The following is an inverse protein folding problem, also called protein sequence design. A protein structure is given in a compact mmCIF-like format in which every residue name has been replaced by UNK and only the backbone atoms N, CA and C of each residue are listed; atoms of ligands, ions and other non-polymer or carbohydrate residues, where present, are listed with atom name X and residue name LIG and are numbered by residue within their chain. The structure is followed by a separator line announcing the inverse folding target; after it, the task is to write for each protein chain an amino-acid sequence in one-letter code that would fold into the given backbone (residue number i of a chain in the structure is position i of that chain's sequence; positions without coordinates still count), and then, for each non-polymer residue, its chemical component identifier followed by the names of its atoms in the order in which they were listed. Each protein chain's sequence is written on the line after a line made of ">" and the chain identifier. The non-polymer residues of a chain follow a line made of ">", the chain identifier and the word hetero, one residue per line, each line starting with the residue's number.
data_IF_580047347106
#
_entry.id   IF_580047347106
#
_cell.length_a   1.000
_cell.length_b   1.000
_cell.length_c   1.000
_cell.angle_alpha   90.00
_cell.angle_beta   90.00
_cell.angle_gamma   90.00
#
_symmetry.space_group_name_H-M   'P 1'
#
loop_
_entity.id
_entity.type
_entity.pdbx_description
1 polymer ?
#
# COMPACT_ATOMS: atom_id res chain seq x y z
N UNK A 1 -14.99 -3.96 -12.00
CA UNK A 1 -14.38 -3.39 -10.93
C UNK A 1 -15.21 -3.60 -9.37
N UNK A 2 -16.43 -3.07 -9.42
CA UNK A 2 -17.37 -3.29 -8.04
C UNK A 2 -17.67 -4.63 -7.69
N UNK A 3 -17.76 -5.81 -9.10
CA UNK A 3 -18.38 -6.89 -8.77
C UNK A 3 -16.56 -7.87 -8.95
N UNK A 4 -16.23 -7.22 -9.08
CA UNK A 4 -14.37 -8.06 -9.49
C UNK A 4 -13.82 -7.81 -7.88
N UNK A 5 -14.20 -6.85 -7.38
CA UNK A 5 -13.24 -6.53 -5.82
C UNK A 5 -14.20 -7.22 -4.95
N UNK A 6 -15.49 -7.37 -4.97
CA UNK A 6 -16.41 -9.00 -4.49
C UNK A 6 -16.28 -10.32 -4.40
N UNK A 7 -15.81 -10.26 -5.75
CA UNK A 7 -15.12 -11.94 -6.13
C UNK A 7 -14.20 -11.90 -5.89
N UNK A 8 -13.02 -10.86 -5.24
CA UNK A 8 -11.78 -11.07 -4.64
C UNK A 8 -12.02 -11.14 -3.39
N UNK A 9 -13.06 -10.74 -2.72
CA UNK A 9 -12.93 -10.86 -1.44
C UNK A 9 -12.53 -9.40 -0.65
N UNK A 10 -12.25 -8.33 -1.83
CA UNK A 10 -11.52 -6.86 -1.46
C UNK A 10 -12.52 -6.04 -0.87
N UNK A 11 -13.96 -6.20 -1.12
CA UNK A 11 -15.04 -5.46 -0.43
C UNK A 11 -16.14 -6.91 -0.10
N UNK A 12 -17.44 -6.06 0.79
CA UNK A 12 -18.21 -7.21 1.19
C UNK A 12 -19.49 -6.00 1.20
N UNK A 13 -20.37 -6.64 0.59
CA UNK A 13 -21.59 -6.02 1.20
C UNK A 13 -22.14 -5.73 2.92
N UNK A 14 -22.53 -4.90 2.92
CA UNK A 14 -23.03 -4.60 4.42
C UNK A 14 -24.00 -3.42 4.72
N UNK A 15 -24.14 -3.22 5.91
CA UNK A 15 -25.30 -2.51 6.32
C UNK A 15 -24.97 -1.69 8.01
N UNK A 16 -23.74 -0.50 7.50
CA UNK A 16 -23.05 0.55 8.02
C UNK A 16 -23.80 1.63 8.58
N UNK A 17 -23.98 2.47 9.54
CA UNK A 17 -23.95 3.33 9.71
C UNK A 17 -23.71 5.00 9.39
N UNK A 18 -22.07 4.42 8.64
CA UNK A 18 -21.23 5.32 8.26
C UNK A 18 -21.19 4.72 6.46
N UNK A 19 -21.01 6.36 6.15
CA UNK A 19 -21.17 6.01 4.38
C UNK A 19 -19.77 7.79 4.17
N UNK A 20 -18.90 6.95 3.43
CA UNK A 20 -18.14 7.97 2.83
C UNK A 20 -18.58 7.88 1.11
N UNK A 21 -18.08 9.24 0.72
CA UNK A 21 -18.46 9.07 -1.10
C UNK A 21 -17.07 9.19 -1.76
N UNK A 22 -17.80 8.30 -2.78
CA UNK A 22 -16.96 7.66 -3.78
C UNK A 22 -16.57 9.01 -4.61
N UNK A 23 -14.74 8.46 -4.41
CA UNK A 23 -14.27 9.63 -5.58
C UNK A 23 -13.08 8.60 -6.50
N UNK A 24 -13.92 9.19 -7.85
CA UNK A 24 -13.27 8.54 -9.00
C UNK A 24 -11.97 9.18 -9.83
N UNK A 25 -10.95 8.70 -9.56
CA UNK A 25 -9.47 9.00 -10.12
C UNK A 25 -9.40 8.35 -11.03
N UNK A 26 -9.32 9.30 -12.58
CA UNK A 26 -8.61 8.84 -13.71
C UNK A 26 -7.37 8.53 -13.04
N UNK A 27 -6.85 7.11 -13.74
CA UNK A 27 -4.98 7.18 -14.09
C UNK A 27 -4.95 7.34 -15.41
N UNK A 28 -5.72 6.63 -16.53
CA UNK A 28 -4.95 6.37 -17.55
C UNK A 28 -6.42 6.65 -18.66
N UNK A 29 -6.42 6.50 -19.80
CA UNK A 29 -8.04 7.08 -21.00
C UNK A 29 -8.66 5.57 -20.87
N UNK A 30 -8.26 4.45 -20.17
CA UNK A 30 -8.86 3.35 -20.05
C UNK A 30 -9.28 3.08 -18.77
N UNK A 31 -8.26 3.50 -17.41
CA UNK A 31 -8.24 3.51 -16.50
C UNK A 31 -8.58 4.32 -15.01
N UNK A 32 -10.11 3.56 -14.40
CA UNK A 32 -10.08 4.25 -13.04
C UNK A 32 -10.16 3.50 -11.80
N UNK A 33 -9.71 4.58 -11.03
CA UNK A 33 -9.51 3.98 -9.64
C UNK A 33 -10.71 4.36 -8.55
N UNK A 34 -11.02 3.67 -8.39
CA UNK A 34 -12.26 3.42 -6.81
C UNK A 34 -11.33 3.87 -5.58
N UNK A 35 -11.36 5.28 -5.22
CA UNK A 35 -10.75 6.10 -4.37
C UNK A 35 -12.30 6.23 -3.66
N UNK A 36 -11.80 6.32 -1.94
CA UNK A 36 -12.90 7.10 -1.06
C UNK A 36 -12.57 8.17 -0.46
N UNK A 37 -13.18 9.20 -0.52
CA UNK A 37 -12.94 10.38 0.09
C UNK A 37 -13.27 10.45 1.86
N UNK A 38 -12.09 10.24 2.44
CA UNK A 38 -12.08 9.74 3.58
C UNK A 38 -11.86 10.83 4.62
N UNK A 39 -12.28 12.39 4.20
CA UNK A 39 -12.26 13.45 4.86
C UNK A 39 -12.61 13.55 6.15
N UNK A 40 -13.94 13.37 6.93
CA UNK A 40 -14.67 13.37 7.69
C UNK A 40 -13.52 12.42 8.98
N UNK A 41 -13.49 10.86 8.50
CA UNK A 41 -12.65 9.85 9.00
C UNK A 41 -11.35 10.30 9.61
N UNK A 42 -10.52 11.36 8.46
CA UNK A 42 -9.04 11.40 8.53
C UNK A 42 -8.86 12.41 9.43
N UNK A 43 -10.08 13.61 9.53
CA UNK A 43 -9.88 14.58 10.65
C UNK A 43 -10.23 14.21 12.26
N UNK A 44 -11.17 13.36 12.48
CA UNK A 44 -11.27 12.85 13.96
C UNK A 44 -10.28 11.75 14.41
N UNK A 45 -9.44 10.75 13.02
CA UNK A 45 -8.77 9.91 13.40
C UNK A 45 -7.27 10.45 14.18
N UNK A 46 -6.65 10.07 14.96
CA UNK A 46 -5.49 10.36 16.05
C UNK A 46 -4.18 10.42 14.55
N UNK A 47 -3.08 11.43 15.09
CA UNK A 47 -1.87 11.05 14.00
C UNK A 47 -1.59 9.55 14.55
N UNK A 48 -0.91 8.63 13.34
CA UNK A 48 -0.06 7.65 13.76
C UNK A 48 1.16 8.17 13.62
N UNK A 49 1.85 7.67 14.99
CA UNK A 49 3.54 8.32 15.03
C UNK A 49 4.03 8.03 13.00
N UNK A 50 4.99 8.69 12.12
CA UNK A 50 5.37 8.48 11.25
C UNK A 50 6.22 7.07 11.34
N UNK A 51 5.71 6.10 10.68
CA UNK A 51 7.38 5.41 9.98
C UNK A 51 7.95 6.14 8.60
N UNK A 52 6.57 6.09 7.60
CA UNK A 52 7.27 6.61 6.55
C UNK A 52 8.53 7.86 6.44
N UNK A 53 9.41 7.97 6.22
CA UNK A 53 10.63 8.48 6.26
C UNK A 53 9.71 10.38 5.25
N UNK A 54 10.42 11.50 5.92
CA UNK A 54 9.82 12.66 5.22
C UNK A 54 11.02 12.49 3.49
N UNK A 55 9.62 13.58 2.65
CA UNK A 55 10.19 13.05 1.47
C UNK A 55 11.79 13.76 1.01
N UNK A 56 11.77 14.98 1.93
CA UNK A 56 13.24 15.33 1.34
C UNK A 56 14.51 14.95 2.11
N UNK A 57 14.21 14.15 3.28
CA UNK A 57 15.14 12.76 3.88
C UNK A 57 15.85 11.96 3.09
N UNK A 58 14.09 11.61 2.66
CA UNK A 58 14.74 10.38 1.68
C UNK A 58 15.29 10.79 0.28
N UNK A 59 15.04 12.04 -0.11
CA UNK A 59 15.70 12.10 -1.46
C UNK A 59 17.31 13.11 -0.33
N UNK A 60 17.51 13.29 0.07
CA UNK A 60 19.41 13.55 0.39
C UNK A 60 19.77 12.11 0.47
N UNK A 61 19.18 11.00 1.31
CA UNK A 61 19.42 9.81 1.92
C UNK A 61 19.91 9.16 0.08
N UNK A 62 18.87 9.49 -1.04
CA UNK A 62 18.99 8.91 -2.25
C UNK A 62 20.01 9.41 -3.10
N UNK A 63 20.18 11.15 -2.93
CA UNK A 63 21.48 11.60 -3.62
C UNK A 63 22.79 10.99 -2.75
N UNK A 64 22.88 10.68 -1.80
CA UNK A 64 23.96 10.55 -1.12
C UNK A 64 24.75 9.39 -1.20
N UNK A 65 23.83 8.32 -1.78
CA UNK A 65 24.33 6.96 -2.39
C UNK A 65 25.27 7.07 -3.80
N UNK A 66 25.20 7.88 -4.22
CA UNK A 66 26.43 8.51 -5.93
C UNK A 66 26.34 7.62 -6.41
N UNK A 67 25.17 6.59 -6.54
CA UNK A 67 25.18 5.29 -7.76
C UNK A 67 25.20 6.06 -9.35
N UNK A 68 25.46 5.28 -10.45
CA UNK A 68 25.03 5.54 -11.50
C UNK A 68 23.53 5.11 -11.70
N UNK A 69 23.40 3.67 -11.34
CA UNK A 69 21.81 3.47 -11.47
C UNK A 69 21.18 2.98 -10.46
N UNK A 70 19.42 3.42 -10.40
CA UNK A 70 18.62 3.07 -9.46
C UNK A 70 17.58 2.31 -10.38
N UNK A 71 16.91 1.57 -9.50
CA UNK A 71 15.74 0.88 -10.15
C UNK A 71 14.59 1.12 -8.75
N UNK A 72 13.26 1.21 -9.09
CA UNK A 72 12.35 0.91 -8.42
C UNK A 72 10.91 -0.13 -9.00
N UNK A 73 11.06 -0.60 -7.84
CA UNK A 73 10.06 -1.65 -7.61
C UNK A 73 8.52 -1.41 -6.98
N UNK A 74 7.35 -1.42 -7.22
CA UNK A 74 6.51 -0.92 -6.73
C UNK A 74 5.72 -2.05 -7.08
N UNK A 75 5.04 -1.67 -5.49
CA UNK A 75 4.51 -3.69 -4.83
C UNK A 75 2.89 -3.55 -5.23
N UNK A 76 2.48 -3.96 -6.59
CA UNK A 76 1.67 -3.75 -6.82
C UNK A 76 0.48 -4.19 -6.03
N UNK A 77 -0.62 -3.32 -5.81
CA UNK A 77 -1.66 -3.27 -4.95
C UNK A 77 -1.66 -3.68 -3.38
N UNK A 78 -0.28 -3.35 -2.97
CA UNK A 78 0.12 -3.65 -1.55
C UNK A 78 -1.17 -3.19 -0.63
N UNK A 79 -1.63 -2.15 -1.01
CA UNK A 79 -3.01 -1.61 0.56
C UNK A 79 -3.90 -3.00 0.35
N UNK A 80 -4.34 -3.64 -0.49
CA UNK A 80 -5.19 -4.14 -1.48
C UNK A 80 -4.93 -5.55 -0.68
N UNK A 81 -3.94 -5.67 -0.45
CA UNK A 81 -3.48 -7.02 -0.17
C UNK A 81 -3.22 -6.89 1.53
N UNK A 82 -3.66 -6.08 2.46
CA UNK A 82 -3.74 -5.94 3.94
C UNK A 82 -5.20 -6.53 4.48
N UNK A 83 -5.18 -7.18 5.10
CA UNK A 83 -6.55 -7.66 5.41
C UNK A 83 -6.61 -6.18 6.63
N UNK A 84 -8.04 -6.12 6.67
CA UNK A 84 -8.55 -4.81 7.65
C UNK A 84 -9.36 -5.59 8.60
N UNK A 85 -9.21 -5.76 10.02
CA UNK A 85 -9.94 -6.06 11.25
C UNK A 85 -10.78 -5.95 11.25
N UNK A 86 -11.84 -6.66 11.39
CA UNK A 86 -13.73 -6.79 11.00
C UNK A 86 -14.04 -5.92 11.92
N UNK A 87 -13.66 -5.80 12.65
CA UNK A 87 -14.50 -4.32 13.59
C UNK A 87 -13.96 -3.17 13.66
N UNK A 88 -13.43 -2.57 12.24
CA UNK A 88 -12.94 -1.54 11.56
C UNK A 88 -13.46 -1.78 10.51
N UNK A 89 -14.21 -2.41 9.87
CA UNK A 89 -14.41 -2.03 8.61
C UNK A 89 -15.91 -1.61 8.31
N UNK A 90 -16.98 -1.33 9.14
CA UNK A 90 -17.80 -0.32 9.14
C UNK A 90 -18.05 0.73 8.92
N UNK A 91 -16.54 1.58 9.45
CA UNK A 91 -16.19 3.02 9.10
C UNK A 91 -15.54 3.36 7.74
N UNK A 92 -15.35 1.93 6.87
CA UNK A 92 -14.89 2.73 5.74
C UNK A 92 -16.24 1.70 4.68
N UNK A 93 -17.18 2.13 4.96
CA UNK A 93 -18.51 1.71 4.68
C UNK A 93 -18.65 2.89 3.19
N UNK A 94 -19.30 2.49 2.22
CA UNK A 94 -19.37 3.73 0.66
C UNK A 94 -20.61 2.68 0.12
N UNK A 95 -21.46 3.78 -0.79
CA UNK A 95 -22.28 3.54 -1.63
C UNK A 95 -22.21 3.07 -2.95
N UNK A 96 -22.53 2.56 -3.32
CA UNK A 96 -21.86 1.96 -4.98
C UNK A 96 -23.39 1.49 -5.61
N UNK A 97 -23.98 2.12 -6.63
CA UNK A 97 -25.64 2.26 -7.65
C UNK A 97 -26.71 1.49 -6.86
N UNK A 98 -26.60 2.25 -5.45
CA UNK A 98 -27.21 2.13 -4.09
C UNK A 98 -27.63 0.99 -3.24
N UNK A 99 -26.56 -0.10 -3.20
CA UNK A 99 -26.14 -0.74 -2.52
C UNK A 99 -24.67 -0.28 -1.93
N UNK A 100 -25.08 -0.67 -0.43
CA UNK A 100 -23.70 -0.62 0.56
C UNK A 100 -22.79 -1.45 0.48
N UNK A 101 -21.43 -1.36 0.09
CA UNK A 101 -20.27 -2.15 0.64
C UNK A 101 -19.02 -1.28 1.68
N UNK A 102 -18.24 -2.65 2.19
CA UNK A 102 -17.20 -1.91 2.85
C UNK A 102 -15.97 -2.72 2.48
N UNK A 103 -14.83 -2.12 2.79
CA UNK A 103 -13.66 -2.99 2.73
C UNK A 103 -13.29 -3.69 3.36
N UNK A 104 -12.69 -5.08 3.07
CA UNK A 104 -11.96 -6.14 4.26
C UNK A 104 -10.47 -6.01 4.31
N UNK A 105 -10.49 -5.11 3.39
CA UNK A 105 -8.95 -4.98 2.92
C UNK A 105 -8.48 -3.71 3.07
N UNK A 106 -7.23 -2.58 3.77
CA UNK A 106 -6.80 -1.59 3.28
C UNK A 106 -7.37 -0.54 2.56
N UNK A 107 -7.77 0.26 2.93
CA UNK A 107 -8.86 1.33 1.26
C UNK A 107 -7.73 2.51 1.22
N UNK A 108 -7.62 2.56 0.06
CA UNK A 108 -7.24 4.38 -0.06
C UNK A 108 -7.84 5.13 -0.28
N UNK A 109 -6.81 6.30 0.35
CA UNK A 109 -7.59 7.60 0.65
C UNK A 109 -7.78 7.78 2.55
N UNK A 110 -8.02 6.54 3.21
CA UNK A 110 -7.68 6.49 4.54
C UNK A 110 -5.90 6.95 4.63
N UNK A 111 -6.05 7.87 5.89
CA UNK A 111 -5.03 8.67 6.23
C UNK A 111 -3.66 7.81 6.91
N UNK A 112 -4.00 6.86 7.54
CA UNK A 112 -3.14 5.76 8.27
C UNK A 112 -2.82 4.82 7.40
N UNK A 113 -3.24 4.28 5.57
CA UNK A 113 -3.26 3.32 4.80
C UNK A 113 -1.68 3.31 4.73
N UNK A 114 -0.92 4.49 4.18
CA UNK A 114 0.77 4.45 3.76
C UNK A 114 1.28 4.01 5.13
N UNK A 115 1.03 4.77 6.33
CA UNK A 115 1.75 4.04 7.56
C UNK A 115 1.69 3.08 7.49
N UNK A 116 0.79 2.31 7.79
CA UNK A 116 0.52 0.87 7.97
C UNK A 116 1.20 0.04 6.75
N UNK A 117 1.06 0.30 5.33
CA UNK A 117 1.79 -0.35 4.80
C UNK A 117 2.98 -0.35 4.31
N UNK A 118 3.42 0.85 5.31
CA UNK A 118 5.22 1.49 5.01
C UNK A 118 5.90 0.37 5.90
N UNK A 119 5.13 0.46 7.19
CA UNK A 119 5.85 -0.39 8.12
C UNK A 119 5.76 -2.17 8.38
N UNK A 120 4.57 -2.49 7.32
CA UNK A 120 4.28 -4.17 6.79
C UNK A 120 4.93 -4.32 5.75
N UNK A 121 5.64 -3.58 4.97
CA UNK A 121 6.75 -3.74 3.94
C UNK A 121 7.93 -3.57 4.73
N UNK A 122 7.96 -2.91 5.66
CA UNK A 122 9.37 -2.62 6.35
C UNK A 122 9.84 -4.26 6.94
N UNK A 123 9.34 -4.25 7.69
CA UNK A 123 9.26 -5.67 8.45
C UNK A 123 8.98 -6.80 7.67
N UNK A 124 8.73 -6.84 6.44
CA UNK A 124 9.02 -8.04 5.42
C UNK A 124 10.30 -7.95 5.20
N UNK A 125 10.52 -6.69 4.54
CA UNK A 125 12.24 -6.66 3.85
C UNK A 125 13.34 -7.19 4.83
N UNK A 126 12.96 -6.63 6.48
CA UNK A 126 14.18 -6.66 7.29
C UNK A 126 14.03 -8.34 7.78
N UNK A 127 12.99 -9.17 7.61
CA UNK A 127 12.70 -10.48 7.77
C UNK A 127 13.44 -11.11 6.97
N UNK A 128 13.70 -11.22 5.61
CA UNK A 128 13.96 -11.46 4.36
C UNK A 128 15.74 -11.07 3.91
N UNK A 129 16.18 -10.47 5.32
CA UNK A 129 17.63 -9.93 4.58
C UNK A 129 17.69 -9.01 3.32
N UNK A 130 16.69 -8.25 3.10
CA UNK A 130 16.83 -8.03 1.64
C UNK A 130 17.96 -7.13 1.79
N UNK A 131 19.12 -6.83 0.66
CA UNK A 131 19.84 -5.77 0.23
C UNK A 131 19.64 -4.41 0.31
N UNK A 132 20.15 -3.65 0.68
CA UNK A 132 20.31 -2.38 0.74
C UNK A 132 19.53 -1.88 -0.12
N UNK A 133 18.58 -0.89 0.44
CA UNK A 133 17.20 -0.21 0.00
C UNK A 133 16.52 1.31 0.48
N UNK A 134 15.96 1.91 -0.49
CA UNK A 134 15.24 2.98 0.30
C UNK A 134 13.89 2.63 -0.30
N UNK A 135 12.82 2.72 1.01
CA UNK A 135 11.39 2.44 0.89
C UNK A 135 10.83 3.61 1.04
N UNK A 136 9.66 4.02 0.20
CA UNK A 136 8.53 5.24 0.27
C UNK A 136 7.20 4.09 0.36
N UNK A 137 6.65 4.07 1.36
CA UNK A 137 5.41 3.66 1.28
C UNK A 137 5.56 2.01 0.76
N UNK A 138 5.00 1.80 -0.35
CA UNK A 138 4.93 0.64 -1.94
C UNK A 138 5.92 0.55 -2.64
N UNK A 139 6.81 1.42 -2.51
CA UNK A 139 8.37 1.69 -3.70
C UNK A 139 9.47 1.46 -2.91
N UNK A 140 10.02 0.32 -3.54
CA UNK A 140 11.40 0.26 -2.96
C UNK A 140 12.26 0.58 -3.82
N UNK A 141 13.53 1.25 -3.92
CA UNK A 141 14.61 1.70 -4.42
C UNK A 141 15.73 1.14 -4.43
N UNK A 142 16.20 0.88 -4.78
CA UNK A 142 17.57 -0.01 -5.14
C UNK A 142 18.45 0.66 -6.08
N UNK A 143 19.50 0.52 -6.12
CA UNK A 143 20.95 1.24 -6.71
C UNK A 143 22.04 0.63 -6.67
N UNK A 144 23.06 0.72 -7.67
CA UNK A 144 24.20 0.41 -7.94
C UNK A 144 25.33 1.06 -9.13
N UNK A 145 26.45 0.43 -9.28
CA UNK A 145 27.30 1.40 -10.55
C UNK A 145 26.83 0.89 -11.64
N UNK A 146 26.34 -0.57 -12.09
CA UNK A 146 26.61 -0.93 -13.36
C UNK A 146 24.42 -1.43 -12.95
N UNK A 147 24.36 -1.43 -14.17
CA UNK A 147 23.29 -1.92 -14.94
C UNK A 147 22.46 -3.42 -14.28
N UNK A 148 23.93 -4.11 -14.47
CA UNK A 148 23.39 -5.63 -14.27
C UNK A 148 23.33 -6.06 -12.72
N UNK A 149 24.46 -5.40 -11.71
CA UNK A 149 24.03 -5.36 -10.25
C UNK A 149 22.64 -4.33 -9.93
N UNK A 150 21.83 -3.67 -10.35
CA UNK A 150 20.79 -3.25 -9.94
C UNK A 150 20.13 -4.38 -10.81
N UNK A 151 19.94 -4.70 -11.58
CA UNK A 151 18.76 -6.04 -12.25
C UNK A 151 19.32 -7.25 -11.25
N UNK A 152 19.98 -7.36 -10.88
CA UNK A 152 20.39 -8.32 -9.93
C UNK A 152 19.38 -7.82 -8.31
N UNK A 153 19.77 -7.02 -7.96
CA UNK A 153 19.18 -6.59 -6.85
C UNK A 153 17.56 -6.49 -7.08
N UNK A 154 17.02 -6.10 -8.08
CA UNK A 154 15.88 -5.44 -8.28
C UNK A 154 14.94 -7.19 -8.21
N UNK A 155 15.72 -8.11 -8.84
CA UNK A 155 15.26 -9.33 -8.73
C UNK A 155 15.24 -10.30 -7.60
N UNK A 156 16.24 -10.19 -7.01
CA UNK A 156 16.71 -10.58 -5.43
C UNK A 156 15.57 -9.82 -4.40
N UNK A 157 15.22 -8.83 -4.64
CA UNK A 157 13.97 -7.89 -3.42
C UNK A 157 12.99 -8.32 -3.95
N UNK A 158 12.86 -8.74 -5.42
CA UNK A 158 11.57 -8.85 -5.67
C UNK A 158 10.54 -10.53 -5.05
N UNK A 159 11.96 -10.84 -5.01
CA UNK A 159 11.54 -12.67 -3.99
C UNK A 159 11.72 -12.45 -2.80
N UNK A 160 12.34 -11.90 -2.16
CA UNK A 160 12.32 -12.00 -0.75
C UNK A 160 11.18 -10.93 -0.12
N UNK A 161 10.83 -9.91 -0.64
CA UNK A 161 9.55 -9.06 -0.38
C UNK A 161 8.57 -9.92 -1.23
N UNK A 162 8.31 -10.75 -1.99
CA UNK A 162 7.18 -11.44 -2.56
C UNK A 162 6.69 -12.75 -1.37
N UNK A 163 8.12 -13.27 -0.90
CA UNK A 163 7.71 -14.35 0.03
C UNK A 163 7.62 -14.02 1.58
N UNK A 164 7.99 -12.89 1.49
CA UNK A 164 8.77 -12.41 3.49
C UNK A 164 6.70 -11.44 3.50
N UNK A 165 6.16 -11.44 2.10
CA UNK A 165 4.79 -10.83 1.75
C UNK A 165 3.41 -11.97 2.00
N UNK A 166 4.00 -12.69 1.73
CA UNK A 166 3.46 -14.09 1.75
C UNK A 166 3.38 -14.85 2.84
N UNK A 167 4.07 -14.78 3.57
CA UNK A 167 4.52 -15.57 4.89
C UNK A 167 3.85 -14.13 5.86
N UNK A 168 4.01 -13.08 6.06
CA UNK A 168 3.43 -12.29 6.49
C UNK A 168 1.68 -12.38 6.66
N UNK A 169 1.49 -12.44 5.62
CA UNK A 169 0.00 -12.55 5.02
C UNK A 169 -0.37 -13.86 5.78
N UNK A 170 0.21 -15.15 5.61
CA UNK A 170 -0.37 -16.47 6.57
C UNK A 170 -0.19 -16.14 8.22
N UNK A 171 0.76 -15.55 8.50
CA UNK A 171 0.39 -15.24 10.16
C UNK A 171 -0.54 -14.36 10.61
N UNK A 172 -1.08 -13.59 10.13
CA UNK A 172 -2.24 -12.79 9.59
C UNK A 172 -3.78 -13.17 9.65
N UNK A 173 -3.84 -14.65 9.06
CA UNK A 173 -5.18 -15.44 8.80
C UNK A 173 -5.27 -16.47 9.90
#
# INVERSE_FOLDING_TARGET
>A
MICELESQGVVSKTHSPFKSPIWPVHKSEEEWRLTMKYRALNEVTPLLSAAVPDMLELQYELESKAARWYATIDIANAFFSIPLEAECRPQFAFTWRGVQYTWNRLPQGWKHSPTICHGLIQTALEKGEAPEHLQYIDDIIVWGNTAAEVFEKEREDHLDSAESWFCYQEEQS
#
